data_IF_607668481343
#
_entry.id   IF_607668481343
#
_cell.length_a   1.000
_cell.length_b   1.000
_cell.length_c   1.000
_cell.angle_alpha   90.00
_cell.angle_beta   90.00
_cell.angle_gamma   90.00
#
_symmetry.space_group_name_H-M   'P 1'
#
loop_
_entity.id
_entity.type
_entity.pdbx_description
1 polymer ?
#
# COMPACT_ATOMS: atom_id res chain seq x y z
N UNK A 1 -36.25 14.73 2.28
CA UNK A 1 -35.61 15.00 1.65
C UNK A 1 -35.76 16.16 1.51
N UNK A 2 -34.59 16.34 1.40
CA UNK A 2 -33.50 17.66 1.51
C UNK A 2 -32.63 18.03 0.03
N UNK A 3 -32.91 18.47 -1.12
CA UNK A 3 -32.05 18.43 -1.49
C UNK A 3 -30.92 19.35 -1.69
N UNK A 4 -29.80 19.29 -1.31
CA UNK A 4 -28.52 19.71 -1.19
C UNK A 4 -28.29 20.62 -2.49
N UNK A 5 -28.12 21.88 -3.20
CA UNK A 5 -27.66 22.24 -4.14
C UNK A 5 -26.17 22.44 -3.72
N UNK A 6 -25.66 21.76 -4.29
CA UNK A 6 -24.11 21.74 -4.24
C UNK A 6 -23.51 22.69 -5.44
N UNK A 7 -22.85 24.08 -5.47
CA UNK A 7 -22.59 25.12 -6.02
C UNK A 7 -21.27 24.62 -6.10
N UNK A 8 -20.95 23.73 -7.39
CA UNK A 8 -19.47 23.69 -8.28
C UNK A 8 -19.12 24.56 -9.24
N UNK A 9 -18.22 25.27 -9.02
CA UNK A 9 -16.85 26.09 -9.43
C UNK A 9 -16.31 24.71 -10.51
N UNK A 10 -16.77 24.82 -11.81
CA UNK A 10 -16.04 23.84 -12.71
C UNK A 10 -15.09 24.28 -13.34
N UNK A 11 -13.65 23.95 -12.59
CA UNK A 11 -12.34 23.78 -13.60
C UNK A 11 -12.13 22.64 -14.33
N UNK A 12 -12.89 22.80 -15.84
CA UNK A 12 -12.73 22.14 -16.86
C UNK A 12 -11.31 21.96 -17.13
N UNK A 13 -10.80 20.30 -16.70
CA UNK A 13 -9.28 20.05 -17.07
C UNK A 13 -9.75 19.25 -18.32
N UNK A 14 -9.38 19.77 -19.40
CA UNK A 14 -9.18 19.22 -20.90
C UNK A 14 -8.84 17.96 -20.96
N UNK A 15 -9.05 16.69 -20.91
CA UNK A 15 -8.60 15.20 -21.40
C UNK A 15 -8.36 15.56 -23.07
N UNK A 16 -6.68 15.31 -22.89
CA UNK A 16 -6.72 15.14 -24.59
C UNK A 16 -7.42 14.07 -25.33
N UNK A 17 -7.72 13.74 -26.13
CA UNK A 17 -8.28 13.42 -26.51
C UNK A 17 -7.39 12.01 -27.62
N UNK A 18 -6.67 11.30 -27.87
CA UNK A 18 -6.15 10.18 -28.06
C UNK A 18 -6.83 9.87 -29.75
N UNK A 19 -6.17 9.59 -30.71
CA UNK A 19 -7.03 9.74 -31.83
C UNK A 19 -6.96 7.59 -31.83
N UNK A 20 -7.93 7.15 -31.96
CA UNK A 20 -8.49 5.75 -32.36
C UNK A 20 -7.32 5.39 -33.45
N UNK A 21 -6.77 4.82 -34.13
CA UNK A 21 -6.36 4.46 -35.55
C UNK A 21 -6.59 3.35 -35.44
N UNK A 22 -7.92 3.44 -36.21
CA UNK A 22 -8.49 1.72 -36.90
C UNK A 22 -7.91 1.51 -38.42
N UNK A 23 -7.14 0.71 -38.66
CA UNK A 23 -7.12 0.37 -39.90
C UNK A 23 -6.83 -1.59 -39.80
N UNK A 24 -8.04 -1.42 -40.25
CA UNK A 24 -8.44 -3.36 -40.39
C UNK A 24 -7.53 -3.55 -41.61
N UNK A 25 -6.42 -4.39 -42.51
CA UNK A 25 -6.84 -5.48 -43.06
C UNK A 25 -5.87 -6.58 -42.61
N UNK A 26 -6.17 -8.22 -43.10
CA UNK A 26 -5.95 -9.28 -43.11
C UNK A 26 -4.99 -9.36 -44.44
N UNK A 27 -3.98 -10.03 -44.10
CA UNK A 27 -3.59 -11.10 -45.32
C UNK A 27 -2.89 -12.14 -45.02
N UNK A 28 -3.03 -13.30 -44.66
CA UNK A 28 -2.27 -14.85 -44.57
C UNK A 28 -1.33 -14.90 -45.86
N UNK A 29 -0.70 -15.95 -44.86
CA UNK A 29 0.52 -16.79 -45.77
C UNK A 29 1.69 -17.08 -45.45
N UNK A 30 2.20 -17.61 -44.22
CA UNK A 30 2.48 -19.54 -44.21
C UNK A 30 4.67 -19.25 -44.42
N UNK A 31 4.49 -20.12 -43.82
CA UNK A 31 5.73 -21.54 -43.69
C UNK A 31 7.22 -21.17 -44.32
N UNK A 32 8.00 -21.29 -43.73
CA UNK A 32 8.91 -22.03 -43.59
C UNK A 32 10.35 -22.08 -42.50
N UNK A 33 10.40 -23.37 -41.95
CA UNK A 33 11.87 -23.76 -41.09
C UNK A 33 12.28 -24.34 -42.49
N UNK A 34 13.64 -24.09 -42.07
CA UNK A 34 14.30 -24.64 -41.47
C UNK A 34 16.03 -24.71 -40.85
N UNK A 35 16.23 -25.54 -39.52
CA UNK A 35 17.61 -26.31 -39.30
C UNK A 35 18.92 -25.46 -39.33
N UNK A 36 19.18 -26.09 -37.84
CA UNK A 36 20.49 -26.29 -37.77
C UNK A 36 21.83 -25.65 -38.56
N UNK A 37 22.74 -25.21 -37.69
CA UNK A 37 24.25 -26.20 -37.83
C UNK A 37 25.15 -25.57 -36.61
N UNK A 38 26.07 -26.70 -35.92
CA UNK A 38 26.91 -27.21 -35.13
C UNK A 38 28.31 -26.63 -35.50
N UNK A 39 28.82 -26.14 -34.48
CA UNK A 39 30.28 -26.39 -34.20
C UNK A 39 31.11 -25.55 -33.34
N UNK A 40 31.02 -26.15 -31.99
CA UNK A 40 32.24 -26.19 -31.67
C UNK A 40 33.86 -25.36 -31.12
N UNK A 41 34.29 -25.53 -29.89
CA UNK A 41 35.38 -25.71 -29.45
C UNK A 41 35.52 -24.23 -28.61
N UNK A 42 35.99 -24.22 -27.47
CA UNK A 42 37.58 -24.90 -27.19
C UNK A 42 38.46 -24.22 -26.29
N UNK A 43 38.32 -24.59 -24.98
CA UNK A 43 39.67 -24.27 -23.67
C UNK A 43 40.15 -22.86 -23.79
N UNK A 44 40.27 -22.80 -22.54
CA UNK A 44 41.17 -22.96 -21.74
C UNK A 44 41.55 -21.61 -20.31
N UNK A 45 41.24 -21.61 -19.37
CA UNK A 45 41.96 -22.03 -17.90
C UNK A 45 42.61 -21.15 -17.65
N UNK A 46 42.90 -20.53 -16.18
CA UNK A 46 43.92 -20.18 -15.47
C UNK A 46 44.35 -19.45 -15.14
N UNK A 47 44.21 -18.47 -13.66
CA UNK A 47 44.54 -18.73 -12.76
C UNK A 47 44.48 -17.44 -12.17
N UNK A 48 44.39 -17.50 -10.64
CA UNK A 48 45.01 -17.78 -8.93
C UNK A 48 45.57 -15.96 -8.92
N UNK A 49 45.13 -15.94 -7.51
CA UNK A 49 46.20 -15.78 -6.65
C UNK A 49 45.27 -14.74 -5.85
N UNK A 50 44.88 -14.23 -4.50
CA UNK A 50 45.60 -14.30 -3.60
C UNK A 50 45.87 -13.40 -2.78
N UNK A 51 45.26 -13.01 -1.50
CA UNK A 51 45.60 -12.41 -0.45
C UNK A 51 45.70 -11.17 0.07
N UNK A 52 45.56 -10.37 0.78
CA UNK A 52 46.04 -10.12 2.08
C UNK A 52 45.11 -9.16 2.76
N UNK A 53 44.18 -9.43 3.84
CA UNK A 53 44.58 -9.47 5.46
C UNK A 53 45.26 -8.36 5.86
N UNK A 54 44.50 -7.33 6.54
CA UNK A 54 44.70 -7.27 7.47
C UNK A 54 43.57 -5.87 8.19
N UNK A 55 43.32 -6.15 8.92
CA UNK A 55 43.39 -6.08 10.83
C UNK A 55 43.68 -4.65 11.11
N UNK A 56 42.85 -4.48 12.22
CA UNK A 56 43.48 -3.88 13.50
C UNK A 56 43.45 -2.51 13.38
N UNK A 57 42.68 -1.12 14.41
CA UNK A 57 42.23 -1.18 15.37
C UNK A 57 41.44 0.07 16.61
N UNK A 58 40.26 -0.06 16.86
CA UNK A 58 40.02 1.02 17.23
C UNK A 58 41.00 1.19 18.33
N UNK A 59 40.98 2.25 19.02
CA UNK A 59 40.69 2.67 20.26
C UNK A 59 39.95 4.02 21.14
N UNK A 60 39.31 3.60 22.22
CA UNK A 60 38.52 3.80 23.29
C UNK A 60 39.18 5.10 23.92
N UNK A 61 37.75 5.98 24.34
CA UNK A 61 37.28 6.71 25.59
C UNK A 61 38.94 7.89 25.77
N UNK A 62 38.09 8.89 25.91
CA UNK A 62 38.08 9.32 27.25
C UNK A 62 37.15 10.69 27.71
N UNK A 63 36.65 9.84 28.62
CA UNK A 63 36.13 11.07 29.39
C UNK A 63 36.67 12.28 30.10
N UNK A 64 36.32 13.85 30.08
CA UNK A 64 36.35 14.64 31.28
C UNK A 64 35.95 15.67 31.38
N UNK A 65 34.77 15.86 31.91
CA UNK A 65 34.64 16.91 32.60
C UNK A 65 34.35 18.36 32.96
N UNK A 66 33.63 18.78 33.02
CA UNK A 66 33.00 20.04 33.37
C UNK A 66 34.36 20.83 34.68
N UNK A 67 33.87 22.54 34.85
CA UNK A 67 33.91 22.82 35.72
C UNK A 67 32.90 24.20 35.37
N UNK A 68 32.12 24.28 36.71
CA UNK A 68 31.40 25.26 37.20
C UNK A 68 32.16 26.42 37.89
N UNK A 69 31.37 27.77 37.84
CA UNK A 69 31.72 28.31 38.71
C UNK A 69 32.37 30.19 37.76
N UNK A 70 31.40 31.32 38.32
CA UNK A 70 31.02 32.16 38.98
C UNK A 70 30.67 33.36 38.31
N UNK A 71 29.90 34.40 38.82
CA UNK A 71 29.34 35.16 38.61
C UNK A 71 30.22 36.49 39.88
N UNK A 72 30.51 37.08 39.40
CA UNK A 72 29.68 38.25 40.60
C UNK A 72 29.63 39.87 39.76
N UNK A 73 28.50 40.36 40.58
CA UNK A 73 27.54 41.78 40.49
C UNK A 73 28.55 43.06 40.65
N UNK A 74 27.80 43.87 39.87
CA UNK A 74 27.88 44.94 40.33
C UNK A 74 29.06 46.19 39.37
N UNK A 75 27.90 47.15 39.45
CA UNK A 75 27.69 48.46 39.94
C UNK A 75 27.42 49.32 38.51
N UNK A 76 25.97 50.30 38.57
CA UNK A 76 26.09 51.22 37.69
C UNK A 76 26.88 52.65 38.17
N UNK A 77 27.11 53.47 37.71
CA UNK A 77 26.13 55.32 37.89
C UNK A 77 25.27 55.22 36.35
N UNK A 78 24.60 56.03 36.61
CA UNK A 78 23.51 57.07 36.42
C UNK A 78 23.95 58.10 35.75
N UNK A 79 24.22 58.68 34.61
CA UNK A 79 23.76 60.26 34.52
C UNK A 79 23.11 60.25 32.51
N UNK A 80 22.67 61.51 33.40
CA UNK A 80 21.39 62.02 32.45
C UNK A 80 21.25 62.11 31.10
N UNK A 81 20.61 62.49 30.14
CA UNK A 81 20.37 62.75 29.15
C UNK A 81 20.94 63.78 28.30
N UNK A 82 20.96 63.94 27.29
CA UNK A 82 19.73 64.76 26.49
C UNK A 82 18.47 64.09 24.98
N UNK A 83 17.43 64.56 25.28
CA UNK A 83 16.15 64.30 24.52
C UNK A 83 16.88 64.91 23.05
N UNK A 84 16.58 63.74 22.26
CA UNK A 84 16.91 64.01 20.93
C UNK A 84 15.21 63.60 20.13
N UNK A 85 14.70 64.65 19.95
CA UNK A 85 13.01 64.43 19.48
C UNK A 85 13.27 63.24 18.05
N UNK A 86 12.76 62.17 17.85
CA UNK A 86 12.64 61.35 17.04
C UNK A 86 11.64 61.94 15.81
N UNK A 87 12.05 61.73 15.09
CA UNK A 87 11.01 61.82 13.42
C UNK A 87 9.78 60.94 13.70
N UNK A 88 8.42 61.57 13.39
CA UNK A 88 7.26 60.80 13.52
C UNK A 88 7.58 59.35 12.96
N UNK A 89 7.43 57.93 13.55
CA UNK A 89 7.44 56.71 12.65
C UNK A 89 6.39 56.54 11.82
N UNK A 90 6.17 56.79 10.34
CA UNK A 90 5.40 56.24 9.67
C UNK A 90 4.98 54.65 9.87
N UNK A 91 3.75 54.45 10.50
CA UNK A 91 2.87 53.51 10.28
C UNK A 91 3.69 52.42 9.46
N UNK A 92 4.42 51.26 9.76
CA UNK A 92 4.68 49.88 8.98
C UNK A 92 3.67 49.52 8.39
N UNK A 93 3.51 49.31 6.87
CA UNK A 93 2.64 48.70 6.23
C UNK A 93 2.74 47.05 6.79
N UNK A 94 1.49 47.07 7.62
CA UNK A 94 1.40 45.56 8.09
C UNK A 94 1.94 44.41 6.84
N UNK A 95 2.99 43.97 6.98
CA UNK A 95 2.72 43.05 6.27
C UNK A 95 2.17 41.59 6.52
N UNK A 96 1.23 41.58 5.26
CA UNK A 96 0.64 40.56 5.65
C UNK A 96 0.90 38.78 6.16
N UNK A 97 0.63 38.60 6.88
CA UNK A 97 0.88 37.35 7.81
C UNK A 97 0.99 36.16 6.67
N UNK A 98 1.77 35.31 6.11
CA UNK A 98 1.84 34.55 5.37
C UNK A 98 0.60 33.56 6.20
N UNK A 99 -0.40 32.54 5.12
CA UNK A 99 -1.28 32.19 5.13
C UNK A 99 -0.56 30.91 5.84
N UNK A 100 -1.20 30.03 7.03
CA UNK A 100 -0.55 29.46 7.45
C UNK A 100 -1.56 27.89 7.83
N UNK A 101 -2.90 27.83 7.78
CA UNK A 101 -4.06 27.00 7.01
C UNK A 101 -4.80 27.19 6.55
N UNK A 102 -5.33 26.28 5.99
CA UNK A 102 -6.63 26.06 5.12
C UNK A 102 -7.54 25.31 5.49
N UNK A 103 -8.87 25.02 5.28
CA UNK A 103 -10.02 23.93 5.59
C UNK A 103 -11.01 24.13 5.23
N UNK A 104 -11.03 22.40 4.29
CA UNK A 104 -12.45 22.38 3.68
C UNK A 104 -13.13 21.40 4.61
N UNK A 105 -14.78 22.18 4.29
CA UNK A 105 -15.68 21.04 5.56
C UNK A 105 -16.66 20.60 4.50
N UNK A 106 -17.29 18.95 4.90
CA UNK A 106 -18.70 19.11 4.47
C UNK A 106 -19.38 18.50 5.81
N UNK A 107 -20.55 17.81 5.76
CA UNK A 107 -21.25 16.23 6.19
C UNK A 107 -20.16 15.46 6.78
N UNK A 108 -19.77 15.04 6.13
CA UNK A 108 -18.66 13.87 6.34
C UNK A 108 -17.09 14.00 6.83
N UNK A 109 -16.37 14.58 6.45
CA UNK A 109 -15.26 15.14 6.68
C UNK A 109 -14.94 16.54 6.41
N UNK A 110 -13.97 16.97 8.06
CA UNK A 110 -13.23 18.62 7.76
C UNK A 110 -11.63 17.73 7.09
N UNK A 111 -11.51 18.70 6.14
CA UNK A 111 -10.03 18.60 5.78
C UNK A 111 -8.93 19.63 5.79
N UNK A 112 -8.10 19.55 6.77
CA UNK A 112 -7.40 20.88 7.00
C UNK A 112 -5.72 20.62 6.44
N UNK A 113 -5.65 21.88 5.87
CA UNK A 113 -4.17 21.82 5.51
C UNK A 113 -3.16 22.85 5.98
N UNK A 114 -2.18 22.45 6.81
CA UNK A 114 -1.28 23.21 7.53
C UNK A 114 0.02 23.01 7.14
N UNK A 115 0.83 24.78 6.82
CA UNK A 115 1.61 25.00 6.30
C UNK A 115 3.09 24.60 7.31
N UNK A 116 3.75 23.37 6.84
CA UNK A 116 5.10 23.26 7.88
C UNK A 116 6.09 24.14 8.13
N UNK A 117 6.00 25.04 6.83
CA UNK A 117 7.04 26.36 7.15
C UNK A 117 5.97 26.97 6.50
N UNK A 118 6.35 28.35 7.16
CA UNK A 118 5.95 29.73 6.78
C UNK A 118 5.96 30.20 4.87
N UNK A 119 5.46 29.89 4.25
CA UNK A 119 4.48 30.17 3.21
C UNK A 119 5.16 29.42 2.02
N UNK A 120 4.78 27.82 2.49
CA UNK A 120 4.71 26.68 1.94
C UNK A 120 3.04 26.59 1.71
N UNK A 121 1.99 27.33 2.14
CA UNK A 121 0.70 27.63 1.42
C UNK A 121 1.08 28.73 0.36
N UNK A 122 0.77 28.93 -1.36
CA UNK A 122 1.01 30.05 -2.05
C UNK A 122 0.32 31.25 -1.23
N UNK A 123 0.58 32.41 -1.54
CA UNK A 123 -0.24 33.39 -1.58
C UNK A 123 -1.63 33.60 -2.66
N UNK A 124 -2.90 34.04 -1.35
CA UNK A 124 -3.93 34.10 -2.29
C UNK A 124 -4.76 32.69 -2.71
N UNK A 125 -3.91 31.86 -2.39
CA UNK A 125 -4.79 30.03 -2.71
C UNK A 125 -5.44 29.75 -1.90
N UNK A 126 -6.47 29.13 -2.04
CA UNK A 126 -7.74 28.51 -1.69
C UNK A 126 -7.61 27.23 -1.59
N UNK A 127 -8.34 26.38 -0.98
CA UNK A 127 -8.45 25.13 -0.89
C UNK A 127 -9.84 24.67 -1.30
N UNK A 128 -9.82 23.63 -2.70
CA UNK A 128 -10.20 22.80 -3.72
C UNK A 128 -10.14 21.71 -3.08
N UNK A 129 -11.88 20.93 -2.95
CA UNK A 129 -11.89 19.45 -2.64
C UNK A 129 -12.65 18.41 -3.40
N UNK A 130 -12.22 17.84 -4.26
CA UNK A 130 -13.46 16.87 -5.01
C UNK A 130 -12.93 15.55 -4.39
N UNK A 131 -14.68 15.08 -3.65
CA UNK A 131 -14.45 13.54 -3.40
C UNK A 131 -14.97 12.77 -4.78
N UNK A 132 -14.29 11.98 -4.64
CA UNK A 132 -14.56 11.01 -5.94
C UNK A 132 -15.37 9.29 -5.40
N UNK A 133 -16.77 9.65 -5.29
CA UNK A 133 -17.46 9.20 -5.56
C UNK A 133 -18.64 8.39 -6.37
N UNK A 134 -18.74 7.23 -6.71
CA UNK A 134 -19.65 6.69 -7.44
C UNK A 134 -20.97 7.42 -7.54
N UNK A 135 -21.41 7.62 -8.64
CA UNK A 135 -22.89 8.54 -8.71
C UNK A 135 -23.51 7.62 -9.14
N UNK A 136 -25.15 7.23 -8.43
CA UNK A 136 -25.98 6.46 -9.13
C UNK A 136 -27.10 7.54 -10.46
N UNK A 137 -26.87 7.22 -11.32
CA UNK A 137 -27.85 7.64 -12.76
C UNK A 137 -28.90 7.26 -12.69
N UNK A 138 -29.94 8.10 -12.46
CA UNK A 138 -31.09 7.71 -12.15
C UNK A 138 -32.02 8.87 -13.68
N UNK A 139 -33.28 7.96 -13.53
CA UNK A 139 -33.96 8.70 -15.38
C UNK A 139 -34.35 10.00 -14.71
N UNK A 140 -34.78 10.20 -13.47
CA UNK A 140 -35.15 11.71 -13.08
C UNK A 140 -34.26 12.96 -13.34
N UNK A 141 -33.04 12.44 -13.27
CA UNK A 141 -32.23 13.40 -13.23
C UNK A 141 -32.18 14.44 -14.27
N UNK A 142 -31.54 15.30 -14.61
CA UNK A 142 -31.93 16.48 -15.68
C UNK A 142 -30.48 15.33 -16.49
N UNK A 143 -30.55 16.02 -17.74
CA UNK A 143 -29.66 16.09 -18.91
C UNK A 143 -28.22 16.78 -18.35
N UNK A 144 -27.81 17.62 -17.46
CA UNK A 144 -26.92 17.95 -16.95
C UNK A 144 -26.42 17.35 -16.19
N UNK A 145 -27.44 17.03 -15.05
CA UNK A 145 -26.96 16.63 -14.02
C UNK A 145 -26.65 14.88 -14.04
N UNK A 146 -27.09 14.36 -15.28
CA UNK A 146 -26.33 13.00 -15.79
C UNK A 146 -24.72 13.10 -16.08
N UNK A 147 -24.95 14.60 -17.32
CA UNK A 147 -23.69 14.31 -17.22
C UNK A 147 -21.97 14.48 -16.76
N UNK A 148 -22.71 15.40 -15.46
CA UNK A 148 -21.74 16.20 -14.09
C UNK A 148 -21.55 14.36 -13.28
N UNK A 149 -23.01 13.70 -13.29
CA UNK A 149 -22.74 12.61 -12.43
C UNK A 149 -21.65 11.59 -13.88
N UNK A 150 -21.69 11.54 -14.43
CA UNK A 150 -20.69 10.88 -15.76
C UNK A 150 -19.67 11.61 -15.62
N UNK A 151 -18.98 12.34 -15.69
CA UNK A 151 -17.77 12.96 -15.17
C UNK A 151 -17.39 12.65 -13.70
N UNK A 152 -17.88 12.45 -12.86
CA UNK A 152 -17.45 12.03 -11.51
C UNK A 152 -17.46 10.66 -11.23
N UNK A 153 -18.23 9.79 -12.33
CA UNK A 153 -17.78 8.79 -12.42
C UNK A 153 -16.95 7.90 -13.43
N UNK A 154 -16.36 8.60 -14.58
CA UNK A 154 -15.34 8.22 -14.98
C UNK A 154 -13.87 8.60 -14.34
N UNK A 155 -13.82 9.76 -13.73
CA UNK A 155 -12.90 10.18 -12.70
C UNK A 155 -12.89 9.24 -11.49
N UNK A 156 -13.83 8.38 -10.72
CA UNK A 156 -13.67 7.06 -10.24
C UNK A 156 -13.31 6.17 -10.84
N UNK A 157 -13.73 5.47 -11.84
CA UNK A 157 -13.31 4.43 -13.15
C UNK A 157 -11.78 4.83 -12.91
N UNK A 158 -11.38 5.59 -13.87
CA UNK A 158 -9.90 6.48 -13.84
C UNK A 158 -9.12 5.82 -12.35
N UNK A 159 -9.18 6.62 -11.35
CA UNK A 159 -9.01 6.52 -10.20
C UNK A 159 -9.30 5.08 -9.79
N UNK A 160 -9.75 4.02 -9.27
CA UNK A 160 -9.79 2.62 -9.58
C UNK A 160 -8.90 1.49 -10.42
N UNK A 161 -9.07 2.09 -11.52
CA UNK A 161 -7.79 1.72 -12.51
C UNK A 161 -6.68 1.51 -12.38
N UNK A 162 -6.16 2.79 -11.84
CA UNK A 162 -4.60 3.27 -11.40
C UNK A 162 -4.34 2.70 -9.97
N UNK A 163 -5.09 2.60 -8.99
CA UNK A 163 -4.85 1.59 -7.63
C UNK A 163 -4.99 0.06 -8.32
N UNK A 164 -5.37 -0.24 -9.52
CA UNK A 164 -5.69 -1.81 -9.72
C UNK A 164 -4.57 -1.77 -10.51
N UNK A 165 -3.76 -1.26 -10.95
CA UNK A 165 -2.47 -1.66 -11.79
C UNK A 165 -1.30 -1.60 -10.79
N UNK A 166 -1.48 -0.32 -9.78
CA UNK A 166 -0.50 -0.32 -8.86
C UNK A 166 -0.72 -1.99 -8.19
N UNK A 167 -1.92 -2.20 -7.49
CA UNK A 167 -1.98 -3.88 -6.58
C UNK A 167 -1.37 -4.91 -7.94
N UNK A 168 -1.92 -5.21 -8.97
CA UNK A 168 -1.03 -5.93 -10.06
C UNK A 168 0.40 -6.17 -9.84
N UNK A 169 1.08 -5.18 -9.85
CA UNK A 169 2.22 -4.49 -9.38
C UNK A 169 2.76 -4.75 -8.20
N UNK A 170 2.17 -4.98 -7.07
CA UNK A 170 2.86 -5.45 -5.88
C UNK A 170 2.38 -6.51 -5.33
N UNK A 171 1.38 -7.14 -6.36
CA UNK A 171 1.05 -8.42 -5.54
C UNK A 171 -0.27 -8.74 -4.66
N UNK A 172 -1.22 -7.85 -4.36
CA UNK A 172 -2.32 -7.28 -3.64
C UNK A 172 -3.56 -7.13 -4.30
N UNK A 173 -4.99 -7.02 -3.96
CA UNK A 173 -5.97 -6.56 -4.87
C UNK A 173 -6.61 -5.82 -4.01
N UNK A 174 -7.17 -4.75 -4.57
CA UNK A 174 -7.98 -3.13 -4.38
C UNK A 174 -9.52 -3.86 -3.70
N UNK A 175 -9.66 -4.02 -2.78
CA UNK A 175 -11.44 -4.33 -2.23
C UNK A 175 -12.22 -3.16 -2.15
N UNK A 176 -11.73 -1.85 -1.98
CA UNK A 176 -12.42 -0.10 -2.25
C UNK A 176 -11.60 0.48 -1.49
N UNK A 177 -12.10 1.78 -1.85
CA UNK A 177 -11.62 2.86 -1.31
C UNK A 177 -12.00 4.21 -1.28
N UNK A 178 -11.92 5.23 -0.93
CA UNK A 178 -12.17 6.37 -0.37
C UNK A 178 -11.30 7.45 -0.86
N UNK A 179 -11.74 8.23 -1.77
CA UNK A 179 -10.45 9.00 -2.42
C UNK A 179 -11.40 10.24 -2.45
N UNK A 180 -10.29 11.34 -2.68
CA UNK A 180 -10.17 13.05 -2.81
C UNK A 180 -9.35 13.70 -3.74
N UNK A 181 -9.14 14.07 -4.63
CA UNK A 181 -9.05 14.88 -5.22
C UNK A 181 -8.66 16.55 -4.52
N UNK A 182 -7.29 17.16 -4.04
CA UNK A 182 -7.13 17.86 -3.63
C UNK A 182 -6.32 18.84 -4.40
N UNK A 183 -6.70 19.88 -4.42
CA UNK A 183 -5.50 21.32 -5.41
C UNK A 183 -5.72 22.50 -3.70
N UNK A 184 -4.66 23.12 -4.47
CA UNK A 184 -4.59 24.76 -4.17
C UNK A 184 -5.56 25.06 -5.70
N UNK A 185 -6.00 26.29 -5.40
CA UNK A 185 -6.65 27.18 -6.03
C UNK A 185 -6.45 28.49 -6.35
N UNK A 186 -6.00 29.66 -7.33
CA UNK A 186 -6.26 31.40 -6.83
C UNK A 186 -7.34 31.90 -7.17
N UNK A 187 -7.33 32.85 -7.38
CA UNK A 187 -8.93 33.41 -7.75
C UNK A 187 -9.35 33.38 -8.89
N UNK A 188 -9.19 33.19 -9.81
CA UNK A 188 -9.12 33.09 -11.02
C UNK A 188 -9.19 31.32 -11.16
N UNK A 189 -9.62 30.47 -10.18
CA UNK A 189 -9.61 28.64 -10.26
C UNK A 189 -8.76 28.17 -11.13
N UNK A 190 -7.28 28.79 -11.41
CA UNK A 190 -5.92 27.83 -11.50
C UNK A 190 -5.65 27.22 -10.55
N UNK A 191 -5.32 25.73 -11.00
CA UNK A 191 -4.13 25.21 -10.02
C UNK A 191 -3.27 25.61 -9.55
N UNK A 192 -2.66 25.15 -8.11
CA UNK A 192 -1.59 25.90 -7.84
C UNK A 192 -1.08 24.97 -6.80
N UNK A 193 0.50 24.58 -7.08
CA UNK A 193 1.02 23.82 -5.85
C UNK A 193 1.38 24.20 -4.53
N UNK A 194 1.55 23.62 -3.65
CA UNK A 194 2.65 24.30 -2.48
C UNK A 194 3.67 24.32 -2.77
N UNK A 195 4.25 25.58 -2.12
CA UNK A 195 5.82 25.76 -2.33
C UNK A 195 6.52 24.94 -1.48
N UNK A 196 6.09 23.99 -0.73
CA UNK A 196 7.06 22.87 0.16
C UNK A 196 6.19 22.08 0.85
N UNK A 197 7.03 21.41 1.67
CA UNK A 197 5.63 20.37 2.33
C UNK A 197 4.61 21.30 3.35
N UNK A 198 2.84 20.62 3.13
CA UNK A 198 2.28 20.92 3.46
C UNK A 198 1.87 19.77 4.62
N UNK A 199 1.25 19.71 5.71
CA UNK A 199 0.29 18.90 6.58
C UNK A 199 -1.30 18.43 6.54
N UNK A 200 -1.84 17.66 5.36
CA UNK A 200 -3.03 17.26 5.48
C UNK A 200 -3.57 16.56 6.34
N UNK A 201 -5.30 16.70 6.94
CA UNK A 201 -5.54 16.02 7.54
C UNK A 201 -7.01 16.12 7.39
N UNK A 202 -7.60 15.11 7.26
CA UNK A 202 -8.34 14.74 7.06
C UNK A 202 -9.56 14.38 8.23
N UNK A 203 -10.56 14.72 8.85
CA UNK A 203 -11.08 14.27 9.68
C UNK A 203 -12.51 13.99 10.14
N UNK A 204 -12.70 12.79 9.95
CA UNK A 204 -13.98 12.06 9.37
C UNK A 204 -14.77 12.24 10.95
N UNK A 205 -15.40 12.99 10.63
CA UNK A 205 -16.78 13.18 11.79
C UNK A 205 -17.62 11.87 12.47
N UNK A 206 -17.68 10.49 11.50
CA UNK A 206 -18.01 9.61 11.77
C UNK A 206 -17.12 8.81 11.40
N UNK A 207 -16.97 7.63 12.20
CA UNK A 207 -15.78 6.85 11.38
C UNK A 207 -16.52 5.93 10.38
N UNK A 208 -15.92 5.94 8.84
CA UNK A 208 -16.77 5.67 7.57
C UNK A 208 -15.42 5.01 7.17
N UNK A 209 -16.30 3.60 6.23
CA UNK A 209 -15.50 2.69 5.43
C UNK A 209 -15.91 3.31 4.09
N UNK A 210 -14.75 2.67 3.15
CA UNK A 210 -15.98 1.92 1.55
C UNK A 210 -16.64 1.18 1.41
N UNK A 211 -17.51 1.41 0.91
CA UNK A 211 -18.93 0.53 0.38
C UNK A 211 -18.39 -0.59 -0.16
N UNK A 212 -17.47 -0.26 -0.94
CA UNK A 212 -17.28 -1.79 -1.87
C UNK A 212 -16.35 -2.67 -1.11
N UNK A 213 -15.54 -2.26 0.00
CA UNK A 213 -14.79 -2.95 0.89
C UNK A 213 -15.50 -3.87 1.40
N UNK A 214 -16.73 -3.40 1.97
CA UNK A 214 -17.56 -4.34 2.54
C UNK A 214 -18.33 -4.82 1.84
N UNK A 215 -18.68 -4.83 0.65
CA UNK A 215 -19.21 -5.65 -0.12
C UNK A 215 -18.13 -6.83 -0.72
N UNK A 216 -17.21 -6.85 -0.55
CA UNK A 216 -15.82 -7.17 -1.54
C UNK A 216 -15.79 -8.30 -0.11
N UNK A 217 -15.45 -8.26 1.30
CA UNK A 217 -15.74 -8.65 2.22
C UNK A 217 -17.18 -9.61 2.15
N UNK A 218 -18.45 -9.30 2.18
CA UNK A 218 -19.61 -9.85 2.00
C UNK A 218 -19.49 -11.16 0.50
N UNK A 219 -18.66 -10.40 -0.26
CA UNK A 219 -18.64 -11.60 -1.77
C UNK A 219 -17.61 -12.31 -1.68
N UNK A 220 -16.81 -12.70 -0.96
CA UNK A 220 -15.69 -13.15 -1.04
C UNK A 220 -15.77 -14.05 0.26
N UNK A 221 -15.73 -15.64 -0.10
CA UNK A 221 -16.13 -16.87 0.94
C UNK A 221 -14.96 -17.16 2.47
N UNK A 222 -13.44 -16.44 1.69
CA UNK A 222 -12.44 -16.53 2.71
C UNK A 222 -11.69 -15.14 3.42
N UNK A 223 -12.68 -14.39 3.12
CA UNK A 223 -12.77 -13.19 4.41
C UNK A 223 -13.76 -13.52 5.07
N UNK A 224 -13.49 -12.67 6.54
CA UNK A 224 -14.07 -12.86 7.72
C UNK A 224 -14.64 -11.47 7.91
N UNK A 225 -14.09 -10.61 7.78
CA UNK A 225 -14.12 -9.13 8.28
C UNK A 225 -13.29 -7.88 7.52
N UNK A 226 -14.13 -6.75 7.14
CA UNK A 226 -12.77 -5.83 6.91
C UNK A 226 -11.46 -5.58 7.62
N UNK A 227 -11.60 -6.08 9.26
CA UNK A 227 -10.31 -6.32 9.86
C UNK A 227 -8.96 -7.05 9.21
N UNK A 228 -9.60 -8.07 8.34
CA UNK A 228 -8.43 -8.78 7.36
C UNK A 228 -7.63 -8.25 6.15
N UNK A 229 -8.50 -6.64 6.23
CA UNK A 229 -8.30 -6.07 4.65
C UNK A 229 -6.88 -5.28 5.29
N UNK A 230 -5.95 -4.52 5.05
CA UNK A 230 -5.11 -3.80 5.26
C UNK A 230 -5.39 -2.09 4.54
N UNK A 231 -5.09 -1.27 5.16
CA UNK A 231 -5.48 0.00 5.26
C UNK A 231 -4.07 0.98 4.64
N UNK A 232 -4.32 1.74 3.48
CA UNK A 232 -2.93 2.49 3.08
C UNK A 232 -3.63 3.65 2.43
N UNK A 233 -2.50 4.88 2.54
CA UNK A 233 -2.73 5.63 1.63
C UNK A 233 -2.17 5.76 0.49
N UNK A 234 -2.43 6.08 -0.70
CA UNK A 234 -1.93 6.14 -1.83
C UNK A 234 -2.34 7.83 -2.68
N UNK A 235 -1.34 8.40 -3.34
CA UNK A 235 -0.89 9.26 -3.68
C UNK A 235 -0.88 9.11 -5.73
N UNK A 236 -2.16 9.66 -6.34
CA UNK A 236 -1.80 9.34 -7.60
C UNK A 236 -1.17 10.67 -8.13
N UNK A 237 0.46 10.63 -8.10
CA UNK A 237 1.02 11.73 -8.90
C UNK A 237 1.04 11.93 -9.77
N UNK A 238 0.93 13.22 -10.27
CA UNK A 238 0.42 13.65 -11.41
C UNK A 238 1.82 15.03 -12.29
N UNK A 239 1.92 14.73 -13.13
CA UNK A 239 2.68 15.60 -13.86
C UNK A 239 1.71 16.84 -14.19
N UNK A 240 2.67 18.32 -14.87
CA UNK A 240 2.55 19.84 -15.11
C UNK A 240 1.30 19.61 -16.20
N UNK A 241 0.33 18.64 -16.75
CA UNK A 241 -0.56 18.19 -17.49
C UNK A 241 -1.37 17.52 -16.90
N UNK A 242 -1.75 17.31 -15.80
CA UNK A 242 -2.59 16.54 -14.48
C UNK A 242 -2.58 14.93 -15.43
N UNK A 243 -1.47 14.12 -15.74
CA UNK A 243 -1.48 13.16 -15.92
C UNK A 243 -0.62 12.23 -15.36
N UNK A 244 -1.53 11.04 -14.54
CA UNK A 244 -1.04 10.59 -13.55
C UNK A 244 0.56 10.02 -13.75
N UNK A 245 1.83 9.66 -13.32
CA UNK A 245 2.85 9.23 -13.61
C UNK A 245 3.39 8.67 -12.51
N UNK A 246 2.36 8.33 -11.25
CA UNK A 246 3.02 7.41 -10.64
C UNK A 246 1.87 7.08 -9.57
N UNK A 247 1.62 5.95 -8.88
CA UNK A 247 1.15 6.25 -7.50
C UNK A 247 1.67 5.71 -6.36
N UNK A 248 2.17 6.41 -5.44
CA UNK A 248 2.69 5.87 -4.71
C UNK A 248 2.28 6.04 -2.88
N UNK A 249 2.54 4.79 -2.76
CA UNK A 249 2.44 4.61 -1.11
C UNK A 249 2.47 5.42 -0.32
N UNK A 250 2.39 6.35 0.87
CA UNK A 250 2.30 6.89 1.99
C UNK A 250 2.48 6.36 2.84
N UNK A 251 2.20 5.09 2.93
CA UNK A 251 1.96 4.68 4.22
C UNK A 251 3.36 3.66 4.16
N UNK A 252 3.93 3.22 3.27
CA UNK A 252 5.10 2.57 3.13
C UNK A 252 6.23 3.01 4.08
N UNK A 253 7.25 2.49 4.61
CA UNK A 253 8.43 2.07 5.38
C UNK A 253 9.26 3.38 4.74
N UNK A 254 9.35 3.04 3.67
CA UNK A 254 10.32 4.14 2.70
C UNK A 254 9.92 5.42 2.82
N UNK A 255 8.92 5.91 2.16
CA UNK A 255 8.54 7.34 2.57
C UNK A 255 8.38 7.69 3.66
N UNK A 256 9.19 7.32 4.27
CA UNK A 256 9.33 8.15 6.10
C UNK A 256 8.40 8.96 6.94
N UNK A 257 7.04 7.83 6.71
CA UNK A 257 5.96 7.79 7.41
C UNK A 257 5.37 8.97 6.83
N UNK A 258 5.22 9.43 5.71
CA UNK A 258 4.32 10.73 5.55
C UNK A 258 2.79 10.65 5.43
N UNK A 259 2.23 9.50 5.75
CA UNK A 259 0.83 9.38 6.00
C UNK A 259 0.69 8.46 7.16
N UNK A 260 -0.06 8.84 8.24
CA UNK A 260 -0.66 7.99 9.53
C UNK A 260 -2.33 7.70 9.26
N UNK A 261 -2.66 6.80 9.71
CA UNK A 261 -4.07 6.27 9.60
C UNK A 261 -4.91 5.88 10.92
N UNK A 262 -5.90 6.26 11.69
CA UNK A 262 -6.43 6.00 12.42
C UNK A 262 -7.84 5.26 12.90
N UNK A 263 -7.58 4.10 12.53
CA UNK A 263 -9.01 3.35 12.44
C UNK A 263 -9.53 3.00 14.10
N UNK A 264 -10.78 2.54 13.74
CA UNK A 264 -11.67 2.11 14.69
C UNK A 264 -10.89 -0.04 15.08
N UNK A 265 -11.36 -0.53 15.74
CA UNK A 265 -10.65 -1.99 15.72
C UNK A 265 -11.82 -2.49 14.54
N UNK A 266 -12.62 -2.08 13.60
CA UNK A 266 -13.10 -2.67 12.81
C UNK A 266 -12.94 -2.18 11.21
N UNK A 267 -11.20 -1.39 11.25
CA UNK A 267 -11.00 -0.66 10.61
C UNK A 267 -11.55 0.27 9.67
N UNK A 268 -13.02 1.21 10.23
CA UNK A 268 -13.31 1.87 9.62
C UNK A 268 -12.41 3.43 9.84
N UNK A 269 -12.43 4.11 9.05
CA UNK A 269 -11.05 5.59 8.99
C UNK A 269 -11.82 6.72 9.90
N UNK A 270 -10.83 7.02 10.99
CA UNK A 270 -11.55 7.98 11.78
C UNK A 270 -10.65 9.39 11.37
N UNK A 271 -9.32 9.04 11.16
CA UNK A 271 -8.76 10.21 10.71
C UNK A 271 -7.26 9.75 9.90
N UNK A 272 -6.89 10.56 8.48
CA UNK A 272 -5.70 10.63 8.21
C UNK A 272 -5.23 11.53 8.24
N UNK A 273 -3.80 11.79 8.38
CA UNK A 273 -2.59 12.90 8.45
C UNK A 273 -1.61 12.45 7.03
N UNK A 274 -1.73 13.11 6.28
CA UNK A 274 -0.44 13.27 5.11
C UNK A 274 0.51 14.42 5.24
N UNK A 275 1.70 14.33 4.67
CA UNK A 275 2.75 15.34 4.61
C UNK A 275 3.20 15.38 2.80
N UNK A 276 2.77 16.14 2.66
CA UNK A 276 2.94 16.23 0.91
C UNK A 276 3.59 17.42 0.40
N UNK A 277 4.26 17.83 -0.95
CA UNK A 277 4.75 18.82 -1.36
C UNK A 277 3.88 19.07 -3.04
N UNK A 278 3.19 18.00 -2.85
CA UNK A 278 2.35 18.14 -4.52
C UNK A 278 1.32 17.97 -4.18
N UNK A 279 -0.14 18.32 -4.81
CA UNK A 279 -1.72 18.06 -5.16
C UNK A 279 -2.15 17.58 -6.00
N UNK A 280 -2.69 16.36 -5.60
CA UNK A 280 -3.63 15.71 -6.73
C UNK A 280 -4.66 14.94 -6.22
N UNK A 281 -4.98 13.64 -6.40
CA UNK A 281 -5.51 12.30 -6.02
C UNK A 281 -5.10 11.64 -4.76
N UNK A 282 -5.11 11.59 -3.74
CA UNK A 282 -5.36 10.72 -2.26
C UNK A 282 -6.38 9.84 -2.50
N UNK A 283 -6.27 8.61 -2.24
CA UNK A 283 -6.95 7.33 -1.96
C UNK A 283 -6.64 6.89 -0.41
N UNK A 284 -7.88 6.32 0.08
CA UNK A 284 -6.91 5.36 1.53
C UNK A 284 -7.75 4.30 0.47
N UNK A 285 -7.08 3.38 0.54
CA UNK A 285 -7.20 2.51 -0.13
C UNK A 285 -7.33 0.84 1.14
N UNK A 286 -8.76 0.11 0.61
CA UNK A 286 -8.50 -1.38 1.27
C UNK A 286 -7.76 -2.44 0.29
N UNK A 287 -6.76 -2.81 0.79
CA UNK A 287 -5.91 -3.69 0.49
C UNK A 287 -6.15 -5.25 0.61
N UNK A 288 -6.22 -5.89 0.05
CA UNK A 288 -6.30 -7.49 0.25
C UNK A 288 -4.86 -8.17 -0.13
N UNK A 289 -3.66 -8.59 0.74
CA UNK A 289 -3.06 -9.32 0.76
C UNK A 289 -3.49 -10.87 0.73
N UNK A 290 -3.12 -11.75 -0.08
CA UNK A 290 -3.35 -12.92 0.17
C UNK A 290 -2.66 -14.26 -0.30
N UNK A 291 -2.79 -15.25 0.15
CA UNK A 291 -1.99 -16.38 -0.78
C UNK A 291 -3.31 -17.39 -0.69
N UNK A 292 -2.84 -17.96 -2.46
CA UNK A 292 -3.36 -19.17 -2.31
C UNK A 292 -3.00 -20.72 -1.18
N UNK A 293 -4.15 -21.20 -1.19
CA UNK A 293 -4.04 -22.91 -0.74
C UNK A 293 -4.27 -23.69 -1.47
N UNK A 294 -3.38 -24.48 -1.77
CA UNK A 294 -3.96 -25.92 -2.09
C UNK A 294 -3.42 -27.26 -1.13
N UNK A 295 -4.25 -28.46 -1.24
CA UNK A 295 -4.07 -29.45 -0.67
C UNK A 295 -3.85 -30.18 -1.71
N UNK A 296 -2.75 -31.10 -1.18
CA UNK A 296 -1.96 -32.41 -2.73
C UNK A 296 -1.21 -33.09 -2.05
N UNK A 297 -1.06 -34.05 -2.97
CA UNK A 297 -0.72 -35.33 -3.04
C UNK A 297 1.10 -34.69 -2.90
N UNK A 298 1.80 -36.26 -2.62
CA UNK A 298 2.94 -35.97 -3.19
C UNK A 298 3.86 -35.52 -4.90
N UNK A 299 2.72 -35.95 -5.47
CA UNK A 299 2.72 -35.95 -6.95
C UNK A 299 1.99 -34.77 -7.48
N UNK A 300 1.73 -33.44 -6.55
CA UNK A 300 1.07 -31.79 -6.76
C UNK A 300 -0.22 -32.34 -6.98
N UNK A 301 -0.81 -33.69 -6.97
CA UNK A 301 -2.49 -33.92 -7.18
C UNK A 301 -3.14 -33.66 -6.59
N UNK A 302 -3.85 -32.28 -6.91
CA UNK A 302 -5.15 -31.75 -5.93
C UNK A 302 -5.95 -33.16 -5.04
N UNK A 303 -6.04 -32.97 -3.77
CA UNK A 303 -7.41 -33.76 -2.68
C UNK A 303 -7.89 -32.65 -2.62
N UNK A 304 -9.07 -33.18 -3.17
CA UNK A 304 -10.68 -32.63 -2.58
C UNK A 304 -11.21 -33.76 -1.42
N UNK A 305 -11.91 -32.85 -0.22
CA UNK A 305 -11.90 -33.10 0.76
C UNK A 305 -13.00 -32.04 1.39
N UNK A 306 -14.05 -32.27 2.08
CA UNK A 306 -15.28 -31.57 2.61
C UNK A 306 -14.34 -30.71 4.20
N UNK A 307 -13.40 -31.33 4.09
CA UNK A 307 -12.37 -30.80 5.78
C UNK A 307 -11.29 -30.16 5.13
N UNK A 308 -11.20 -29.64 3.88
CA UNK A 308 -10.63 -28.58 2.88
C UNK A 308 -11.25 -27.27 3.29
N UNK A 309 -11.19 -26.21 4.09
CA UNK A 309 -12.18 -25.32 3.89
C UNK A 309 -11.86 -23.83 3.25
N UNK A 310 -10.35 -24.06 3.05
CA UNK A 310 -9.94 -22.75 2.66
C UNK A 310 -8.76 -23.00 1.32
N UNK A 311 -9.10 -22.25 0.42
CA UNK A 311 -8.52 -22.35 -0.51
C UNK A 311 -7.92 -21.10 -0.81
N UNK A 312 -7.67 -20.10 0.22
CA UNK A 312 -7.62 -18.51 0.52
C UNK A 312 -7.03 -18.22 1.08
N UNK A 313 -5.60 -17.32 1.64
CA UNK A 313 -5.79 -16.75 3.50
C UNK A 313 -5.95 -15.39 2.80
N UNK A 314 -6.19 -14.56 3.32
CA UNK A 314 -6.10 -12.69 3.70
C UNK A 314 -4.48 -13.10 5.19
N UNK A 315 -3.99 -12.12 4.39
CA UNK A 315 -2.46 -11.40 5.19
C UNK A 315 -2.40 -10.10 5.10
N UNK A 316 -2.35 -9.40 6.53
CA UNK A 316 -3.17 -8.05 6.71
C UNK A 316 -1.00 -7.48 7.38
N UNK A 317 -0.94 -6.36 6.39
CA UNK A 317 0.49 -6.25 6.46
C UNK A 317 1.16 -5.74 7.96
N UNK A 318 2.53 -6.18 7.94
CA UNK A 318 3.22 -6.54 9.03
C UNK A 318 2.69 -7.91 10.42
N UNK A 319 1.29 -8.49 9.81
CA UNK A 319 1.48 -9.24 10.57
C UNK A 319 1.87 -10.86 9.78
N UNK A 320 2.37 -12.12 10.42
CA UNK A 320 2.57 -13.14 9.81
C UNK A 320 1.65 -14.15 10.21
N UNK A 321 1.45 -15.01 9.38
CA UNK A 321 0.40 -16.04 9.64
C UNK A 321 1.52 -17.44 9.67
N UNK A 322 1.27 -18.45 10.89
CA UNK A 322 1.77 -19.41 11.25
C UNK A 322 1.41 -20.44 10.04
N UNK A 323 1.89 -20.94 9.29
CA UNK A 323 1.06 -21.92 8.57
C UNK A 323 0.75 -23.25 9.36
N UNK A 324 1.43 -23.72 10.17
CA UNK A 324 1.31 -25.11 11.06
C UNK A 324 0.34 -24.93 12.46
N UNK A 325 0.13 -23.67 12.78
CA UNK A 325 -0.39 -23.43 14.18
C UNK A 325 -2.03 -24.27 13.33
N UNK A 326 -2.31 -23.98 12.62
CA UNK A 326 -3.94 -24.12 12.07
C UNK A 326 -4.97 -22.78 12.32
N UNK A 327 -4.31 -21.64 12.86
CA UNK A 327 -5.50 -20.73 13.38
C UNK A 327 -6.10 -20.09 11.84
N UNK A 328 -5.33 -19.70 10.91
CA UNK A 328 -5.96 -18.70 9.88
C UNK A 328 -6.21 -20.37 8.88
N UNK A 329 -4.84 -21.39 8.93
CA UNK A 329 -5.45 -22.44 7.84
C UNK A 329 -5.78 -23.46 8.69
N UNK A 330 -6.93 -24.25 8.30
CA UNK A 330 -7.44 -25.35 8.31
C UNK A 330 -6.66 -26.73 7.85
N UNK A 331 -5.40 -27.11 8.86
CA UNK A 331 -5.13 -28.24 8.54
C UNK A 331 -4.90 -30.01 8.90
N UNK A 332 -5.56 -30.38 8.67
CA UNK A 332 -6.55 -31.66 9.04
C UNK A 332 -5.10 -32.83 9.48
N UNK A 333 -4.90 -33.57 10.61
CA UNK A 333 -3.78 -34.54 10.51
C UNK A 333 -4.31 -35.53 9.76
N UNK A 334 -5.37 -36.02 9.28
CA UNK A 334 -5.41 -36.94 8.43
C UNK A 334 -6.70 -36.62 7.80
N UNK A 335 -6.51 -37.40 6.82
CA UNK A 335 -8.10 -37.15 5.58
C UNK A 335 -8.30 -38.80 5.19
N UNK A 336 -9.77 -38.68 4.61
CA UNK A 336 -9.81 -39.97 4.18
C UNK A 336 -10.66 -39.72 3.18
N UNK A 337 -9.92 -40.43 1.85
CA UNK A 337 -10.65 -39.85 0.81
C UNK A 337 -10.65 -41.17 -0.60
N UNK A 338 -11.76 -41.90 -1.05
CA UNK A 338 -12.14 -43.02 -1.63
C UNK A 338 -10.90 -44.06 -0.67
N UNK A 339 -11.55 -44.57 0.14
CA UNK A 339 -11.10 -45.26 1.28
C UNK A 339 -9.27 -45.66 1.49
N UNK A 340 -9.09 -44.45 1.11
CA UNK A 340 -7.06 -44.31 1.20
C UNK A 340 -7.33 -42.90 2.38
N UNK A 341 -6.18 -42.65 3.33
CA UNK A 341 -6.39 -42.45 3.65
C UNK A 341 -4.71 -41.77 3.60
N UNK A 342 -4.75 -40.05 4.26
CA UNK A 342 -3.68 -39.39 3.86
C UNK A 342 -3.77 -38.54 4.74
N UNK A 343 -2.23 -38.62 5.23
CA UNK A 343 -1.87 -37.66 6.33
C UNK A 343 -0.74 -36.32 6.04
N UNK A 344 -1.28 -35.56 6.35
CA UNK A 344 -0.23 -34.18 6.66
C UNK A 344 0.97 -34.56 6.60
N UNK A 345 1.85 -34.24 5.91
CA UNK A 345 3.73 -34.17 5.64
C UNK A 345 4.40 -32.74 5.39
N UNK A 346 3.21 -31.52 5.28
CA UNK A 346 4.20 -30.17 5.44
C UNK A 346 3.53 -28.99 4.72
N UNK A 347 4.14 -28.16 4.46
CA UNK A 347 3.70 -27.14 3.86
C UNK A 347 4.94 -26.74 2.92
N UNK A 348 4.85 -26.42 1.64
CA UNK A 348 6.05 -25.80 0.96
C UNK A 348 5.23 -24.68 -0.14
N UNK A 349 6.27 -23.25 -0.35
CA UNK A 349 5.62 -22.42 -1.15
C UNK A 349 6.05 -23.07 -2.73
N UNK A 350 5.25 -22.47 -3.48
CA UNK A 350 5.01 -22.79 -5.07
C UNK A 350 4.89 -24.06 -5.42
N UNK A 351 5.62 -25.12 -4.89
CA UNK A 351 5.49 -26.56 -5.83
C UNK A 351 5.35 -27.46 -4.08
N UNK A 352 5.16 -28.76 -4.41
CA UNK A 352 5.10 -30.01 -3.30
C UNK A 352 6.89 -30.03 -2.87
N UNK A 353 7.56 -29.79 -3.90
CA UNK A 353 9.30 -30.00 -3.62
C UNK A 353 10.08 -28.44 -3.21
N UNK A 354 8.99 -27.48 -3.30
CA UNK A 354 9.41 -26.12 -3.13
C UNK A 354 9.91 -25.60 -1.43
N UNK A 355 10.44 -24.76 -1.05
CA UNK A 355 10.99 -24.14 0.34
C UNK A 355 9.58 -24.63 0.75
N UNK A 356 9.85 -25.90 2.17
CA UNK A 356 9.41 -25.89 3.45
C UNK A 356 8.77 -24.75 4.43
N UNK A 357 7.75 -24.64 4.37
CA UNK A 357 7.21 -22.84 4.98
C UNK A 357 6.34 -22.96 6.35
N UNK A 358 7.21 -22.45 7.35
CA UNK A 358 6.69 -22.25 8.96
C UNK A 358 5.54 -21.22 8.78
N UNK A 359 6.15 -19.92 8.07
CA UNK A 359 4.87 -18.89 8.27
C UNK A 359 5.08 -18.04 7.13
N UNK A 360 3.84 -17.22 6.81
CA UNK A 360 4.24 -15.98 5.99
C UNK A 360 3.93 -14.63 6.34
N UNK A 361 4.84 -13.77 5.99
CA UNK A 361 3.78 -12.20 6.06
C UNK A 361 4.11 -11.64 4.78
N UNK A 362 3.91 -10.54 4.53
CA UNK A 362 3.96 -9.02 4.60
C UNK A 362 4.09 -8.48 4.80
N UNK A 363 5.20 -7.17 4.90
CA UNK A 363 5.75 -6.20 5.73
C UNK A 363 5.07 -5.11 5.19
N UNK A 364 5.43 -3.88 5.98
CA UNK A 364 5.02 -2.54 5.78
C UNK A 364 5.13 -2.13 4.37
N UNK A 365 6.38 -2.28 4.07
CA UNK A 365 6.74 -1.64 2.21
C UNK A 365 6.09 -2.84 0.78
N UNK A 366 5.13 -3.77 1.77
CA UNK A 366 4.46 -4.94 0.72
C UNK A 366 5.05 -5.77 0.04
N UNK A 367 6.36 -5.82 0.97
CA UNK A 367 7.03 -6.95 0.39
C UNK A 367 7.00 -8.14 1.15
N UNK A 368 6.97 -9.53 0.36
CA UNK A 368 6.89 -10.81 0.85
C UNK A 368 7.63 -11.52 1.59
N UNK A 369 7.25 -11.70 2.71
CA UNK A 369 8.91 -12.73 3.81
C UNK A 369 7.94 -14.41 4.00
N UNK A 370 9.29 -15.17 4.16
CA UNK A 370 8.64 -16.26 4.77
C UNK A 370 9.96 -16.93 6.08
N UNK A 371 9.34 -17.33 6.37
CA UNK A 371 10.19 -18.80 7.16
C UNK A 371 10.19 -19.98 6.90
N UNK A 372 11.42 -20.71 6.88
CA UNK A 372 11.77 -21.60 6.86
C UNK A 372 11.07 -22.87 8.17
N UNK A 373 10.62 -23.88 8.25
CA UNK A 373 10.37 -25.10 8.67
C UNK A 373 11.28 -25.54 10.23
N UNK A 374 12.21 -25.38 9.23
CA UNK A 374 13.45 -26.59 9.97
C UNK A 374 14.35 -25.18 11.14
N UNK A 375 13.75 -23.62 11.23
CA UNK A 375 14.23 -23.10 12.09
C UNK A 375 12.96 -22.57 12.66
N UNK A 376 11.59 -23.05 12.45
CA UNK A 376 10.45 -22.22 13.33
C UNK A 376 10.52 -20.84 12.70
N UNK A 377 10.13 -20.31 14.42
CA UNK A 377 9.82 -19.09 15.11
C UNK A 377 11.29 -18.59 15.32
N UNK A 378 12.11 -19.03 15.04
CA UNK A 378 13.46 -18.60 15.60
C UNK A 378 13.92 -18.12 14.45
N UNK A 379 13.72 -18.64 13.05
CA UNK A 379 14.08 -18.65 12.01
C UNK A 379 14.18 -16.90 11.49
N UNK A 380 15.44 -16.71 10.82
CA UNK A 380 14.80 -15.00 10.21
C UNK A 380 13.99 -15.18 9.08
N UNK A 381 13.78 -13.96 8.60
CA UNK A 381 13.00 -13.87 7.72
C UNK A 381 13.53 -13.50 6.33
N UNK A 382 12.90 -14.32 5.38
CA UNK A 382 13.44 -14.02 3.95
C UNK A 382 12.96 -14.02 3.36
N UNK A 383 13.60 -13.46 1.97
CA UNK A 383 13.05 -12.54 0.69
C UNK A 383 11.73 -13.76 -0.13
N UNK A 384 10.43 -13.84 -0.29
CA UNK A 384 9.48 -14.58 -1.12
C UNK A 384 8.92 -13.41 -1.90
N UNK A 385 7.82 -14.45 -2.16
CA UNK A 385 6.66 -13.72 -3.20
C UNK A 385 5.57 -14.09 -3.16
N UNK A 386 4.23 -13.58 -2.84
CA UNK A 386 3.21 -14.06 -3.23
C UNK A 386 3.22 -15.00 -4.23
N UNK A 387 2.01 -15.61 -3.62
CA UNK A 387 2.17 -17.22 -4.16
C UNK A 387 1.25 -18.32 -3.60
N UNK A 388 1.15 -19.57 -3.74
CA UNK A 388 0.26 -20.91 -3.56
C UNK A 388 1.37 -21.38 -2.38
N UNK A 389 0.73 -21.79 -1.23
CA UNK A 389 1.12 -22.62 -0.22
C UNK A 389 0.47 -23.83 -0.85
N UNK A 390 1.44 -24.73 -0.62
CA UNK A 390 1.09 -26.39 -0.77
C UNK A 390 0.96 -26.82 0.31
N UNK A 391 -0.06 -27.75 0.44
CA UNK A 391 -0.17 -28.35 2.17
C UNK A 391 0.05 -29.71 1.60
N UNK A 392 0.90 -30.44 1.65
CA UNK A 392 0.97 -31.81 0.86
C UNK A 392 0.99 -33.21 2.30
N UNK A 393 -0.33 -33.62 1.35
CA UNK A 393 -0.38 -35.06 2.25
C UNK A 393 0.12 -36.44 1.88
N UNK A 394 0.77 -37.24 2.63
CA UNK A 394 0.80 -38.84 1.56
C UNK A 394 0.04 -39.78 2.06
N UNK A 395 0.07 -40.45 1.26
CA UNK A 395 -1.29 -41.84 1.22
C UNK A 395 -0.48 -42.73 2.03
N UNK A 396 -1.18 -42.85 3.41
CA UNK A 396 -1.22 -44.33 4.11
C UNK A 396 -0.98 -45.58 3.86
N UNK A 397 -0.22 -46.04 3.12
CA UNK A 397 0.23 -47.05 2.83
C UNK A 397 -0.34 -48.02 4.07
N UNK A 398 -1.39 -48.70 4.20
CA UNK A 398 -1.56 -50.08 5.38
C UNK A 398 -0.64 -51.32 4.65
N UNK A 399 0.35 -51.40 5.09
CA UNK A 399 1.13 -52.74 4.84
C UNK A 399 0.39 -53.86 5.39
N UNK A 400 -0.01 -54.60 4.81
CA UNK A 400 -0.71 -56.05 5.17
C UNK A 400 0.18 -56.45 5.42
N UNK A 401 -0.29 -57.05 6.97
CA UNK A 401 0.99 -57.55 8.09
C UNK A 401 1.45 -59.15 7.18
N UNK A 402 2.43 -59.54 6.98
CA UNK A 402 3.20 -60.71 6.08
C UNK A 402 2.58 -61.44 7.13
N UNK A 403 1.72 -62.65 6.70
CA UNK A 403 1.20 -63.59 7.41
C UNK A 403 2.95 -64.66 7.41
N UNK A 404 3.82 -64.46 7.96
CA UNK A 404 4.63 -65.44 7.88
C UNK A 404 4.01 -66.64 8.07
N UNK A 405 4.38 -67.43 7.03
CA UNK A 405 4.17 -69.29 6.32
C UNK A 405 4.39 -69.61 7.86
N UNK A 406 3.91 -70.60 8.88
CA UNK A 406 4.28 -71.12 9.66
C UNK A 406 4.98 -72.70 8.73
N UNK A 407 6.14 -72.61 8.33
CA UNK A 407 6.82 -74.40 7.67
C UNK A 407 6.42 -75.02 8.35
N UNK A 408 5.03 -76.02 8.69
CA UNK A 408 5.44 -76.97 9.83
C UNK A 408 5.98 -78.31 8.77
N UNK A 409 6.96 -78.66 9.62
CA UNK A 409 7.68 -80.40 9.17
C UNK A 409 6.78 -80.86 10.65
#
# INVERSE_FOLDING_TARGET
MLCMVLVLSSATSAFADEPQNTDSQSQTEAVAEPAADEATGDEAAVNSSEQQQQEEQQPEQQQQQQPEQQQPEQQQPETEAPTVEAPAEQPAAEEAQPIQQLTYENDNVKITVDAVESGNIPEGATLSVTPIIKQEITDSMSDEEKTKAEELNNQYDFTENKLKEKAEDESYDIAGFLAYNITFVDADGNKMEPNGNVKVTMDYKQPVIAEDAVQTVNDTEWLNSTKDLDVTVLHLEEDNNGKVTDVVDMTAEDTNGDAEINTTSENEIQKVTITTNSFSTFAIAYNNYSVDVKYVDQNETEITSNQFTQNKVSIARSKDIEITNGDKIKIPETVTIDNKTYRYSGAHLDSVSGTSVYSVKVNRSGEWKYKEESGGENEDWKDGKGGTIYLVYQEQTTALPTVDTIDST
#
